data_IF_467966584827
#
_entry.id   IF_467966584827
#
_cell.length_a   1.000
_cell.length_b   1.000
_cell.length_c   1.000
_cell.angle_alpha   90.00
_cell.angle_beta   90.00
_cell.angle_gamma   90.00
#
_symmetry.space_group_name_H-M   'P 1'
#
loop_
_entity.id
_entity.type
_entity.pdbx_description
1 polymer ?
#
# COMPACT_ATOMS: atom_id res chain seq x y z
N UNK A 1 8.49 11.69 -0.19
CA UNK A 1 8.11 11.01 1.24
C UNK A 1 9.41 11.00 2.06
N UNK A 2 9.12 11.08 3.74
CA UNK A 2 10.15 10.77 4.38
C UNK A 2 10.31 9.02 4.97
N UNK A 3 11.34 8.63 5.01
CA UNK A 3 11.34 7.56 5.60
C UNK A 3 11.43 7.73 7.42
N UNK A 4 9.86 7.28 7.90
CA UNK A 4 10.20 7.60 8.65
C UNK A 4 9.95 6.08 9.82
N UNK A 5 10.01 6.30 11.00
CA UNK A 5 10.44 5.05 12.10
C UNK A 5 8.97 5.13 12.56
N UNK A 6 7.68 3.74 12.61
CA UNK A 6 6.34 3.28 13.10
C UNK A 6 6.54 4.18 14.56
N UNK A 7 5.29 4.36 15.00
CA UNK A 7 4.86 4.90 16.43
C UNK A 7 4.73 3.75 17.45
N UNK A 8 5.18 3.86 19.01
CA UNK A 8 5.06 2.97 19.98
C UNK A 8 4.04 2.12 19.52
N UNK A 9 2.70 2.40 19.52
CA UNK A 9 1.54 1.60 19.65
C UNK A 9 1.27 0.80 18.17
N UNK A 10 2.38 1.24 16.97
CA UNK A 10 2.34 0.23 15.95
C UNK A 10 3.03 -0.81 16.37
N UNK A 11 4.47 -0.86 17.16
CA UNK A 11 5.31 -2.10 16.98
C UNK A 11 4.91 -3.07 17.19
N UNK A 12 3.81 -3.58 18.20
CA UNK A 12 3.71 -4.99 17.77
C UNK A 12 3.16 -5.32 16.19
N UNK A 13 2.21 -5.07 15.51
CA UNK A 13 1.75 -4.51 14.59
C UNK A 13 3.74 -5.17 13.42
N UNK A 14 4.10 -3.71 13.63
CA UNK A 14 5.52 -4.26 13.29
C UNK A 14 6.30 -4.95 13.07
N UNK A 15 6.84 -5.93 14.55
CA UNK A 15 7.38 -7.10 14.91
C UNK A 15 6.65 -8.43 14.05
N UNK A 16 5.30 -8.51 13.99
CA UNK A 16 4.62 -9.72 13.07
C UNK A 16 5.06 -9.61 11.89
N UNK A 17 5.25 -8.26 11.38
CA UNK A 17 5.53 -7.62 9.70
C UNK A 17 7.17 -8.78 9.55
N UNK A 18 7.80 -7.82 10.28
CA UNK A 18 9.43 -8.65 10.34
C UNK A 18 9.59 -9.62 10.06
N UNK A 19 8.95 -10.50 11.25
CA UNK A 19 8.84 -11.94 11.24
C UNK A 19 8.34 -12.66 10.54
N UNK A 20 7.52 -11.97 9.92
CA UNK A 20 6.76 -12.95 8.56
C UNK A 20 7.62 -13.10 7.21
N UNK A 21 8.16 -11.58 7.11
CA UNK A 21 9.42 -11.15 6.12
C UNK A 21 10.57 -12.29 6.38
N UNK A 22 11.06 -12.47 7.70
CA UNK A 22 12.29 -13.44 8.17
C UNK A 22 11.89 -14.89 7.81
N UNK A 23 10.70 -15.06 7.79
CA UNK A 23 10.27 -16.48 7.38
C UNK A 23 9.74 -17.30 6.23
N UNK A 24 9.83 -16.05 5.44
CA UNK A 24 9.34 -15.76 3.99
C UNK A 24 7.85 -15.77 3.13
N UNK A 25 6.81 -16.04 4.80
CA UNK A 25 5.31 -16.02 4.80
C UNK A 25 4.60 -14.36 4.24
N UNK A 26 5.54 -13.64 3.70
CA UNK A 26 5.13 -12.16 3.63
C UNK A 26 3.60 -11.97 3.40
N UNK A 27 2.12 -11.77 3.30
CA UNK A 27 1.27 -11.57 2.93
C UNK A 27 1.50 -10.42 1.78
N UNK A 28 0.33 -11.05 0.76
CA UNK A 28 0.26 -9.89 -0.71
C UNK A 28 -0.65 -8.95 -0.41
N UNK A 29 -1.47 -9.18 0.40
CA UNK A 29 -2.31 -8.01 0.83
C UNK A 29 -2.59 -8.05 2.48
N UNK A 30 -3.12 -6.35 2.34
CA UNK A 30 -3.19 -5.79 4.22
C UNK A 30 -4.51 -5.04 4.02
N UNK A 31 -4.86 -5.11 5.23
CA UNK A 31 -6.01 -4.46 5.48
C UNK A 31 -5.19 -4.03 7.05
N UNK A 32 -5.24 -2.51 6.77
CA UNK A 32 -4.64 -1.47 7.92
C UNK A 32 -6.15 -0.62 8.19
N UNK A 33 -6.55 -1.34 8.99
CA UNK A 33 -7.52 -0.76 9.86
C UNK A 33 -7.88 0.11 11.08
N UNK A 34 -8.52 1.19 11.66
CA UNK A 34 -8.87 1.59 12.53
C UNK A 34 -9.42 2.92 12.62
N UNK A 35 -9.41 3.72 13.97
CA UNK A 35 -10.07 5.24 14.11
C UNK A 35 -8.97 6.38 13.17
N UNK A 36 -9.77 7.21 12.95
CA UNK A 36 -8.82 8.27 12.00
C UNK A 36 -8.25 8.94 13.06
N UNK A 37 -6.69 9.54 12.59
CA UNK A 37 -5.93 10.24 13.24
C UNK A 37 -4.78 9.54 13.93
N UNK A 38 -4.89 7.95 13.88
CA UNK A 38 -4.20 6.85 14.47
C UNK A 38 -2.81 6.38 13.80
N UNK A 39 -2.73 7.08 12.66
CA UNK A 39 -1.15 7.14 11.88
C UNK A 39 -1.45 5.80 11.14
N UNK A 40 -2.11 5.30 10.84
CA UNK A 40 -2.64 4.29 9.32
C UNK A 40 -1.76 4.88 8.03
N UNK A 41 -1.56 5.54 7.68
CA UNK A 41 -1.29 6.13 6.36
C UNK A 41 0.14 6.80 7.07
N UNK A 42 0.70 6.47 7.97
CA UNK A 42 2.07 7.01 8.51
C UNK A 42 3.06 5.70 8.31
N UNK A 43 2.05 4.12 9.00
CA UNK A 43 2.16 2.88 9.28
C UNK A 43 2.62 2.66 7.69
N UNK A 44 1.71 2.84 6.89
CA UNK A 44 1.62 2.27 5.74
C UNK A 44 2.75 2.58 4.66
N UNK A 45 3.44 4.01 4.85
CA UNK A 45 4.46 5.24 4.62
C UNK A 45 5.72 4.06 4.70
N UNK A 46 5.67 3.86 5.84
CA UNK A 46 6.69 2.85 6.62
C UNK A 46 7.03 1.24 6.12
N UNK A 47 5.59 0.98 6.26
CA UNK A 47 6.05 -0.82 5.48
C UNK A 47 6.12 -0.79 3.80
N UNK A 48 5.61 0.54 2.95
CA UNK A 48 5.55 0.20 1.72
C UNK A 48 7.36 0.86 1.65
N UNK A 49 7.78 1.50 2.20
CA UNK A 49 9.54 1.90 2.13
C UNK A 49 10.31 1.22 2.31
N UNK A 50 9.98 -0.24 3.74
CA UNK A 50 10.49 -0.85 4.06
C UNK A 50 10.41 -2.71 3.39
N UNK A 51 9.66 -2.77 2.23
CA UNK A 51 9.13 -3.18 1.29
C UNK A 51 10.15 -3.26 0.22
N UNK A 52 9.93 -2.04 -0.13
CA UNK A 52 10.58 -1.50 -1.41
C UNK A 52 12.25 -1.47 -0.99
N UNK A 53 13.03 -1.25 -0.15
CA UNK A 53 13.92 -1.11 0.06
C UNK A 53 14.58 -2.17 -0.15
N UNK A 54 16.07 -1.99 -0.69
CA UNK A 54 16.94 -3.22 -1.50
C UNK A 54 17.56 -3.61 -0.11
N UNK A 55 17.68 -2.62 0.73
CA UNK A 55 18.58 -3.14 1.76
C UNK A 55 17.89 -2.98 3.70
N UNK A 56 16.99 -3.67 3.39
CA UNK A 56 15.94 -3.73 4.66
C UNK A 56 16.50 -3.94 6.03
N UNK A 57 16.17 -3.06 7.08
CA UNK A 57 16.37 -4.20 8.30
C UNK A 57 14.96 -4.32 9.41
N UNK A 58 14.84 -4.50 10.70
CA UNK A 58 14.36 -4.83 11.40
C UNK A 58 13.76 -3.90 11.63
N UNK A 59 14.32 -2.61 11.80
CA UNK A 59 14.41 -1.03 12.22
C UNK A 59 13.19 -0.17 11.05
N UNK A 60 13.46 -0.86 9.62
CA UNK A 60 13.02 -0.72 8.49
C UNK A 60 13.70 -0.30 7.39
N UNK A 61 13.40 0.71 6.89
CA UNK A 61 13.76 0.88 4.97
C UNK A 61 15.42 1.56 5.53
N UNK A 62 16.62 0.75 4.88
CA UNK A 62 18.02 1.69 5.10
C UNK A 62 17.94 3.60 4.61
N UNK A 63 17.23 3.88 4.37
CA UNK A 63 16.93 5.61 3.64
C UNK A 63 18.61 5.89 2.91
N UNK A 64 19.43 4.86 2.49
CA UNK A 64 20.49 5.06 1.80
C UNK A 64 20.71 4.61 0.70
N UNK A 65 19.64 3.32 -0.18
CA UNK A 65 19.67 2.38 -1.58
C UNK A 65 19.12 3.60 -2.05
N UNK A 66 19.52 3.28 -3.52
CA UNK A 66 18.79 3.78 -4.91
C UNK A 66 17.26 3.58 -4.49
N UNK A 67 16.48 2.43 -4.26
CA UNK A 67 14.75 2.76 -3.73
C UNK A 67 14.61 3.89 -2.57
N UNK A 68 15.36 3.82 -1.82
CA UNK A 68 15.13 4.70 -0.71
C UNK A 68 14.87 6.41 -1.23
N UNK A 69 16.45 6.34 -2.26
CA UNK A 69 16.38 7.97 -2.53
C UNK A 69 15.10 8.24 -3.39
N UNK A 70 15.02 7.00 -4.55
CA UNK A 70 13.72 7.45 -5.18
C UNK A 70 12.20 7.32 -4.32
N UNK A 71 12.18 6.75 -3.35
CA UNK A 71 10.74 6.83 -2.39
C UNK A 71 11.02 8.66 -1.78
N UNK A 72 12.10 9.13 -1.51
CA UNK A 72 12.35 10.35 -1.00
C UNK A 72 12.02 11.54 -1.53
N UNK A 73 12.53 11.22 -3.58
CA UNK A 73 12.13 11.91 -4.11
C UNK A 73 10.61 11.22 -4.63
N UNK A 74 10.10 10.89 -4.21
CA UNK A 74 8.25 10.69 -4.64
C UNK A 74 8.69 10.08 -5.89
N UNK A 75 9.30 9.72 -6.51
CA UNK A 75 9.27 8.83 -7.91
C UNK A 75 9.31 7.56 -7.69
N UNK A 76 9.13 6.72 -7.17
CA UNK A 76 9.66 5.17 -6.99
C UNK A 76 8.44 4.84 -8.16
N UNK A 77 9.02 3.52 -8.86
CA UNK A 77 8.72 3.25 -10.09
C UNK A 77 7.86 2.07 -9.60
N UNK A 78 8.14 1.55 -8.42
CA UNK A 78 7.14 -0.07 -8.03
C UNK A 78 6.46 0.73 -6.90
N UNK A 79 6.29 1.84 -6.46
CA UNK A 79 5.27 2.23 -5.73
C UNK A 79 3.92 2.71 -6.89
N UNK A 80 2.52 2.55 -6.14
CA UNK A 80 1.20 3.12 -6.58
C UNK A 80 0.66 3.56 -5.08
N UNK A 81 -0.02 4.33 -5.22
CA UNK A 81 -0.61 5.00 -4.36
C UNK A 81 -2.15 5.74 -5.12
N UNK A 82 -3.47 4.92 -4.67
CA UNK A 82 -4.69 5.01 -4.94
C UNK A 82 -5.57 6.14 -4.15
N UNK A 83 -5.75 7.34 -4.70
CA UNK A 83 -6.95 7.59 -3.88
C UNK A 83 -8.00 8.42 -4.59
N UNK A 84 -9.62 8.58 -3.89
CA UNK A 84 -10.12 9.13 -4.45
C UNK A 84 -9.55 10.53 -5.25
N UNK A 85 -10.07 10.85 -6.26
CA UNK A 85 -9.55 12.50 -7.25
C UNK A 85 -10.12 13.56 -6.87
N UNK A 86 -9.55 14.52 -6.42
CA UNK A 86 -10.23 15.93 -6.50
C UNK A 86 -10.10 16.46 -7.90
N UNK A 87 -11.33 17.11 -7.87
CA UNK A 87 -11.67 18.14 -9.25
C UNK A 87 -10.90 19.45 -9.13
N UNK A 88 -9.94 19.28 -10.00
CA UNK A 88 -8.98 20.46 -9.58
C UNK A 88 -9.95 21.96 -9.87
N UNK A 89 -11.02 22.28 -10.27
CA UNK A 89 -12.09 23.37 -10.92
C UNK A 89 -12.48 23.46 -9.43
N UNK A 90 -13.45 22.50 -8.91
CA UNK A 90 -14.36 22.88 -7.89
C UNK A 90 -13.65 22.49 -6.65
N UNK A 91 -12.65 21.61 -6.62
CA UNK A 91 -11.94 21.57 -5.13
C UNK A 91 -12.55 20.53 -4.50
N UNK A 92 -13.63 19.87 -4.89
CA UNK A 92 -14.50 18.43 -4.78
C UNK A 92 -13.87 17.45 -4.94
N UNK A 93 -13.16 16.73 -3.52
CA UNK A 93 -13.30 15.53 -3.64
C UNK A 93 -14.10 14.16 -4.22
N UNK A 94 -13.95 13.40 -5.18
CA UNK A 94 -14.69 12.26 -5.19
C UNK A 94 -14.56 11.43 -4.13
N UNK A 95 -16.41 10.75 -4.15
CA UNK A 95 -16.64 10.12 -3.35
C UNK A 95 -16.88 8.76 -3.83
N UNK A 96 -15.90 8.42 -4.91
CA UNK A 96 -16.15 7.29 -5.59
C UNK A 96 -14.23 7.00 -6.47
N UNK A 97 -13.59 5.80 -5.58
CA UNK A 97 -12.75 5.68 -6.24
C UNK A 97 -13.42 4.17 -7.97
N UNK A 98 -12.60 5.42 -9.36
CA UNK A 98 -13.41 4.73 -10.80
C UNK A 98 -12.84 3.39 -11.05
N UNK A 99 -13.55 2.64 -11.38
CA UNK A 99 -13.00 1.30 -11.95
C UNK A 99 -11.87 1.70 -12.71
N UNK A 100 -11.52 2.27 -13.94
CA UNK A 100 -10.52 2.51 -14.27
C UNK A 100 -9.40 2.68 -13.96
N UNK A 101 -9.21 3.50 -12.48
CA UNK A 101 -7.95 3.96 -11.63
C UNK A 101 -7.93 2.71 -10.63
N UNK A 102 -8.53 1.43 -10.60
CA UNK A 102 -8.07 0.22 -10.53
C UNK A 102 -7.61 -0.58 -11.27
N UNK A 103 -7.82 -0.22 -12.51
CA UNK A 103 -7.61 -1.68 -13.55
C UNK A 103 -6.18 -1.39 -13.86
N UNK A 104 -6.08 0.35 -13.83
CA UNK A 104 -4.53 0.83 -14.21
C UNK A 104 -4.07 0.10 -12.91
N UNK A 105 -3.90 0.34 -11.78
CA UNK A 105 -3.21 -0.42 -10.51
C UNK A 105 -2.97 -1.71 -10.69
N UNK A 106 -4.29 -2.62 -11.32
CA UNK A 106 -3.88 -3.77 -11.65
C UNK A 106 -3.14 -4.08 -12.42
N UNK A 107 -3.22 -3.35 -13.58
CA UNK A 107 -2.02 -2.93 -14.97
C UNK A 107 -0.42 -3.06 -14.34
N UNK A 108 -0.25 -2.13 -13.28
CA UNK A 108 0.87 -1.98 -12.68
C UNK A 108 1.03 -3.30 -11.93
N UNK A 109 0.61 -3.95 -10.77
CA UNK A 109 0.62 -4.87 -10.09
C UNK A 109 1.17 -6.39 -11.06
N UNK A 110 0.26 -6.67 -12.16
CA UNK A 110 1.35 -7.41 -13.11
C UNK A 110 2.33 -7.54 -13.97
N UNK A 111 2.89 -5.94 -13.62
CA UNK A 111 4.47 -6.53 -14.34
C UNK A 111 5.28 -6.74 -13.22
N UNK A 112 6.75 -7.09 -13.69
CA UNK A 112 7.33 -7.51 -12.87
C UNK A 112 8.05 -6.26 -12.27
N UNK A 113 9.16 -6.31 -11.09
CA UNK A 113 9.34 -4.86 -10.48
C UNK A 113 10.65 -4.26 -11.47
N UNK A 114 11.05 -2.93 -11.04
CA UNK A 114 11.85 -2.54 -11.87
C UNK A 114 13.00 -2.77 -11.49
N UNK A 115 13.02 -2.77 -9.81
CA UNK A 115 14.24 -2.49 -9.15
C UNK A 115 14.37 -3.84 -8.23
N UNK A 116 14.43 -4.75 -9.16
CA UNK A 116 14.16 -6.05 -8.22
C UNK A 116 13.73 -6.36 -6.42
N UNK A 117 12.29 -5.72 -6.52
CA UNK A 117 12.03 -5.51 -5.11
C UNK A 117 10.64 -5.95 -5.21
N UNK A 118 9.97 -5.78 -4.35
CA UNK A 118 8.44 -5.44 -4.12
C UNK A 118 7.87 -4.45 -4.99
N UNK A 119 6.51 -4.52 -5.47
CA UNK A 119 5.66 -3.79 -5.89
C UNK A 119 4.54 -3.71 -4.75
N UNK A 120 4.62 -2.02 -4.81
CA UNK A 120 3.31 -1.72 -3.36
C UNK A 120 2.25 -1.15 -4.27
N UNK A 121 1.15 -1.33 -4.33
CA UNK A 121 -0.05 -0.45 -3.81
C UNK A 121 -0.84 -0.04 -2.70
N UNK A 122 -1.25 1.17 -2.75
CA UNK A 122 -1.91 1.06 -1.59
C UNK A 122 -3.17 2.05 -1.87
N UNK A 123 -4.49 1.77 -1.13
CA UNK A 123 -5.79 2.27 -1.99
C UNK A 123 -6.21 3.19 -0.71
N UNK A 124 -6.46 4.18 -0.63
CA UNK A 124 -7.13 5.16 0.59
C UNK A 124 -8.00 5.89 -0.09
N UNK A 125 -8.97 6.58 0.75
CA UNK A 125 -9.35 4.76 1.70
C UNK A 125 -10.00 3.88 0.38
N UNK A 126 -10.39 2.73 1.62
CA UNK A 126 -10.40 1.39 0.77
C UNK A 126 -12.48 1.19 0.68
N UNK A 127 -13.14 1.37 1.74
CA UNK A 127 -14.15 1.63 1.64
C UNK A 127 -14.83 2.44 0.94
N UNK A 128 -14.22 3.37 -0.08
CA UNK A 128 -15.13 3.57 -1.19
C UNK A 128 -15.10 2.98 -2.42
N UNK A 129 -14.47 1.94 -2.45
CA UNK A 129 -14.55 1.41 -3.78
C UNK A 129 -15.89 0.91 -3.96
N UNK A 130 -16.39 1.01 -5.26
CA UNK A 130 -17.32 0.48 -5.83
C UNK A 130 -17.20 -0.83 -6.25
N UNK A 131 -18.31 -1.11 -6.20
CA UNK A 131 -18.76 -2.93 -6.76
C UNK A 131 -17.54 -3.74 -8.03
N UNK A 132 -17.57 -2.58 -8.64
CA UNK A 132 -16.76 -2.94 -10.03
C UNK A 132 -15.46 -2.93 -10.17
N UNK A 133 -14.92 -2.11 -9.39
CA UNK A 133 -13.87 -1.25 -8.92
C UNK A 133 -13.09 -2.58 -8.00
N UNK A 134 -14.14 -2.72 -6.67
CA UNK A 134 -13.49 -3.87 -5.79
C UNK A 134 -13.10 -5.57 -6.59
N UNK A 135 -14.32 -5.99 -7.44
CA UNK A 135 -14.42 -6.86 -8.56
C UNK A 135 -13.10 -6.96 -9.70
N UNK A 136 -12.63 -6.02 -9.83
CA UNK A 136 -11.59 -5.61 -10.41
C UNK A 136 -10.29 -6.00 -9.68
N UNK A 137 -10.03 -6.08 -8.78
CA UNK A 137 -9.05 -6.50 -7.55
C UNK A 137 -9.04 -7.90 -7.87
N UNK A 138 -9.98 -8.33 -6.91
CA UNK A 138 -10.64 -10.32 -6.86
C UNK A 138 -9.18 -10.97 -7.49
N UNK A 139 -9.01 -10.77 -8.69
CA UNK A 139 -8.21 -11.52 -9.14
C UNK A 139 -6.64 -11.57 -8.55
N UNK A 140 -6.37 -10.58 -8.37
CA UNK A 140 -4.87 -9.83 -8.23
C UNK A 140 -4.98 -10.21 -6.64
N UNK A 141 -5.98 -9.70 -6.15
CA UNK A 141 -5.52 -10.58 -4.72
C UNK A 141 -6.08 -11.83 -4.47
N UNK A 142 -6.48 -12.98 -5.24
CA UNK A 142 -6.60 -14.32 -5.45
C UNK A 142 -4.90 -15.45 -5.95
N UNK A 143 -4.67 -14.47 -7.23
CA UNK A 143 -3.24 -14.64 -8.06
C UNK A 143 -2.10 -13.48 -7.81
N UNK A 144 -1.50 -12.78 -6.68
CA UNK A 144 -0.77 -12.13 -7.29
C UNK A 144 0.40 -12.74 -7.40
N UNK A 145 0.86 -11.40 -8.87
CA UNK A 145 2.68 -11.20 -8.71
C UNK A 145 3.55 -11.88 -8.07
N UNK A 146 4.05 -12.12 -8.27
CA UNK A 146 5.84 -12.10 -7.15
C UNK A 146 6.11 -10.88 -6.88
N UNK A 147 5.93 -11.13 -5.54
CA UNK A 147 6.74 -9.82 -4.54
C UNK A 147 5.98 -8.91 -4.46
N UNK A 148 4.52 -9.08 -4.77
CA UNK A 148 3.16 -8.05 -4.52
C UNK A 148 2.91 -7.80 -3.39
N UNK A 149 2.38 -6.65 -3.02
CA UNK A 149 1.97 -6.07 -1.91
C UNK A 149 0.40 -4.90 -1.95
N UNK A 150 -0.57 -5.14 -1.62
CA UNK A 150 -1.61 -4.40 -2.03
C UNK A 150 -2.32 -4.08 -0.44
N UNK A 151 -1.92 -2.94 -0.19
CA UNK A 151 -2.41 -2.64 1.07
C UNK A 151 -4.09 -1.55 1.08
N UNK A 152 -4.68 -2.02 1.67
CA UNK A 152 -6.06 -0.95 1.66
C UNK A 152 -6.27 -0.38 3.39
N UNK A 153 -6.34 1.04 2.82
CA UNK A 153 -6.55 1.98 4.62
C UNK A 153 -8.23 1.75 4.40
N UNK A 154 -8.73 1.53 5.59
CA UNK A 154 -9.82 2.16 6.09
C UNK A 154 -10.01 2.57 7.66
N UNK A 155 -10.86 3.19 7.46
CA UNK A 155 -11.62 3.81 8.90
C UNK A 155 -12.66 2.95 9.16
N UNK A 156 -13.23 2.68 8.15
CA UNK A 156 -14.73 1.30 8.23
C UNK A 156 -14.64 0.01 8.06
N UNK A 157 -13.97 -0.60 8.41
CA UNK A 157 -13.62 -1.34 8.12
C UNK A 157 -14.71 -2.53 7.54
N UNK A 158 -16.14 -2.18 8.61
CA UNK A 158 -16.96 -2.69 8.22
C UNK A 158 -17.73 -2.60 7.00
N UNK A 159 -17.38 -1.43 6.50
CA UNK A 159 -17.69 -0.72 5.61
C UNK A 159 -17.19 -1.20 4.02
N UNK A 160 -16.21 -2.30 3.93
CA UNK A 160 -15.54 -2.91 2.64
C UNK A 160 -16.29 -4.01 2.59
N UNK A 161 -16.20 -4.12 0.87
CA UNK A 161 -17.30 -5.09 0.54
C UNK A 161 -17.22 -6.43 1.12
N UNK A 162 -17.76 -7.81 1.12
CA UNK A 162 -17.43 -8.70 1.65
C UNK A 162 -16.53 -9.50 0.38
N UNK A 163 -16.48 -9.02 -0.36
CA UNK A 163 -15.73 -9.84 -1.41
C UNK A 163 -14.42 -9.52 -1.44
N UNK A 164 -13.67 -8.10 -0.47
CA UNK A 164 -12.31 -8.07 -0.24
C UNK A 164 -11.45 -8.25 1.19
#
# INVERSE_FOLDING_TARGET
>A
MKISSVFPWQQAVWQLLVQSRARQTMPHAFIFSGLSGVGKLHFTHAVSAWLLCQQPTALGACGQCKSCQLWQAESHPDYRFLQAMTDEKTGKTSRIIKVDQVRELVGFLNKSAQLNGYRVAVIQPADILNINAANSLLKTLEEPGANTAIILLTDQPLALLPTI
#
